data_IF_246092611594
#
_entry.id   IF_246092611594
#
_cell.length_a   1.000
_cell.length_b   1.000
_cell.length_c   1.000
_cell.angle_alpha   90.00
_cell.angle_beta   90.00
_cell.angle_gamma   90.00
#
_symmetry.space_group_name_H-M   'P 1'
#
loop_
_entity.id
_entity.type
_entity.pdbx_description
1 polymer ?
#
# COMPACT_ATOMS: atom_id res chain seq x y z
N UNK A 1 23.41 0.54 28.85
CA UNK A 1 22.04 -0.57 28.12
C UNK A 1 21.72 0.07 26.68
N UNK A 2 21.45 -0.72 25.61
CA UNK A 2 20.79 -0.45 24.79
C UNK A 2 19.35 -0.81 24.80
N UNK A 3 18.16 0.51 24.23
CA UNK A 3 16.98 -0.36 23.43
C UNK A 3 16.52 0.56 22.15
N UNK A 4 15.96 -0.76 21.71
CA UNK A 4 15.33 -0.23 20.37
C UNK A 4 14.31 -0.17 20.56
N UNK A 5 13.49 0.76 19.79
CA UNK A 5 12.89 1.49 20.35
C UNK A 5 11.44 0.87 19.09
N UNK A 6 11.79 0.04 18.46
CA UNK A 6 10.69 -0.37 17.21
C UNK A 6 10.44 -1.55 17.72
N UNK A 7 11.45 -2.58 18.44
CA UNK A 7 11.20 -3.80 18.38
C UNK A 7 11.24 -3.92 20.25
N UNK A 8 11.26 -2.95 21.26
CA UNK A 8 11.68 -3.14 22.64
C UNK A 8 13.13 -4.06 22.91
N UNK A 9 13.95 -4.63 21.85
CA UNK A 9 14.21 -5.32 22.40
C UNK A 9 15.59 -4.83 23.37
N UNK A 10 16.50 -5.12 24.38
CA UNK A 10 17.48 -4.68 25.44
C UNK A 10 19.05 -5.49 24.91
N UNK A 11 20.17 -4.84 25.35
CA UNK A 11 21.21 -5.25 24.88
C UNK A 11 22.63 -4.26 25.79
N UNK A 12 22.99 -5.04 26.33
CA UNK A 12 24.59 -4.77 27.30
C UNK A 12 25.48 -4.21 26.00
N UNK A 13 26.10 -3.63 26.38
CA UNK A 13 26.97 -3.24 25.11
C UNK A 13 28.04 -2.37 26.10
N UNK A 14 29.12 -2.69 25.81
CA UNK A 14 30.12 -2.21 26.12
C UNK A 14 30.67 -0.75 26.05
N UNK A 15 31.28 0.10 26.92
CA UNK A 15 31.13 1.62 26.40
C UNK A 15 32.04 1.98 25.27
N UNK A 16 33.24 1.03 25.10
CA UNK A 16 34.06 0.77 24.22
C UNK A 16 33.83 0.65 22.44
N UNK A 17 32.51 -0.15 22.65
CA UNK A 17 32.10 -0.56 21.53
C UNK A 17 30.79 0.00 21.05
N UNK A 18 30.33 1.22 21.78
CA UNK A 18 29.13 2.13 21.74
C UNK A 18 28.69 2.33 20.78
N UNK A 19 29.33 3.21 19.79
CA UNK A 19 30.09 3.59 18.57
C UNK A 19 29.73 3.28 18.35
N UNK A 20 30.14 1.79 17.24
CA UNK A 20 30.22 1.08 16.36
C UNK A 20 28.94 0.22 16.75
N UNK A 21 28.33 -0.30 17.70
CA UNK A 21 27.45 -1.43 17.97
C UNK A 21 25.62 -0.07 17.67
N UNK A 22 26.16 1.31 17.81
CA UNK A 22 25.00 2.22 17.70
C UNK A 22 24.69 2.00 16.24
N UNK A 23 26.14 2.41 15.36
CA UNK A 23 26.07 3.04 14.04
C UNK A 23 25.30 1.74 13.01
N UNK A 24 25.58 0.45 13.83
CA UNK A 24 24.83 -0.60 12.71
C UNK A 24 23.67 -1.08 13.38
N UNK A 25 22.99 -0.88 14.57
CA UNK A 25 21.90 -0.83 14.85
C UNK A 25 21.24 0.48 14.46
N UNK A 26 21.34 1.48 14.11
CA UNK A 26 21.00 2.10 13.30
C UNK A 26 20.43 1.74 12.12
N UNK A 27 21.06 1.42 11.03
CA UNK A 27 21.50 1.08 9.91
C UNK A 27 20.30 -0.18 10.05
N UNK A 28 20.77 -1.24 10.82
CA UNK A 28 19.38 -2.34 10.69
C UNK A 28 17.81 -1.75 11.18
N UNK A 29 17.77 -1.02 11.99
CA UNK A 29 16.55 -0.18 12.81
C UNK A 29 16.18 0.01 10.97
N UNK A 30 16.56 0.77 10.42
CA UNK A 30 16.37 1.29 9.30
C UNK A 30 15.52 0.54 8.31
N UNK A 31 16.95 0.05 8.17
CA UNK A 31 16.23 -2.00 6.94
C UNK A 31 14.87 -2.20 7.49
N UNK A 32 14.90 -2.55 8.69
CA UNK A 32 14.09 -3.59 9.19
C UNK A 32 12.33 -2.58 9.05
N UNK A 33 12.14 -1.72 9.47
CA UNK A 33 11.44 -0.79 9.65
C UNK A 33 10.71 -0.64 7.81
N UNK A 34 11.78 -0.10 7.51
CA UNK A 34 11.50 0.14 5.48
C UNK A 34 11.11 -1.29 5.53
N UNK A 35 11.58 -2.38 5.36
CA UNK A 35 11.09 -4.15 4.77
C UNK A 35 10.01 -4.18 5.53
N UNK A 36 9.47 -4.12 6.74
CA UNK A 36 8.29 -4.25 7.32
C UNK A 36 6.98 -3.44 6.77
N UNK A 37 7.13 -2.20 6.30
CA UNK A 37 6.64 -1.38 6.22
C UNK A 37 6.27 -2.04 4.41
N UNK A 38 6.79 -2.27 3.78
CA UNK A 38 7.24 -2.95 2.26
C UNK A 38 6.69 -3.99 2.18
N UNK A 39 6.36 -4.90 3.49
CA UNK A 39 5.48 -6.18 3.44
C UNK A 39 4.24 -6.02 3.46
N UNK A 40 3.81 -4.90 4.20
CA UNK A 40 2.16 -4.27 4.44
C UNK A 40 2.07 -3.53 3.51
N UNK A 41 2.40 -2.74 2.88
CA UNK A 41 2.13 -2.28 1.91
C UNK A 41 1.58 -3.47 0.39
N UNK A 42 2.65 -4.22 0.32
CA UNK A 42 2.35 -5.39 -0.61
C UNK A 42 1.53 -6.32 -0.14
N UNK A 43 1.13 -6.40 1.32
CA UNK A 43 -0.05 -7.52 1.70
C UNK A 43 -1.65 -6.86 1.87
N UNK A 44 -1.19 -5.45 1.50
CA UNK A 44 -2.44 -4.61 1.67
C UNK A 44 -2.79 -4.32 0.44
N UNK A 45 -1.97 -4.55 -0.96
CA UNK A 45 -2.13 -4.25 -2.62
C UNK A 45 -3.06 -5.86 -2.65
N UNK A 46 -4.50 -5.68 -3.39
CA UNK A 46 -4.83 -6.89 -3.85
C UNK A 46 -5.18 -6.02 -5.26
N UNK A 47 -6.20 -6.69 -6.11
CA UNK A 47 -6.60 -7.10 -7.04
C UNK A 47 -7.84 -7.01 -7.18
N UNK A 48 -9.00 -6.74 -7.98
CA UNK A 48 -10.06 -6.30 -8.46
C UNK A 48 -10.51 -6.26 -9.83
N UNK A 49 -11.30 -7.09 -10.62
CA UNK A 49 -11.44 -7.14 -11.56
C UNK A 49 -13.21 -6.91 -12.58
N UNK A 50 -13.92 -6.66 -11.05
CA UNK A 50 -15.25 -5.66 -11.21
C UNK A 50 -15.29 -4.49 -10.18
N UNK A 51 -16.38 -3.72 -10.72
CA UNK A 51 -16.47 -2.74 -9.44
C UNK A 51 -17.25 -3.18 -8.54
N UNK A 52 -17.91 -4.15 -8.23
CA UNK A 52 -18.19 -4.77 -7.42
C UNK A 52 -17.15 -5.30 -6.52
N UNK A 53 -16.31 -5.74 -6.83
CA UNK A 53 -15.24 -6.17 -6.27
C UNK A 53 -14.16 -4.85 -4.93
N UNK A 54 -14.24 -3.85 -6.04
CA UNK A 54 -13.88 -2.65 -5.28
C UNK A 54 -14.47 -2.05 -4.29
N UNK A 55 -15.87 -2.06 -4.25
CA UNK A 55 -16.53 -2.28 -3.47
C UNK A 55 -16.62 -2.44 -2.39
N UNK A 56 -17.03 -4.08 -2.05
CA UNK A 56 -16.34 -4.76 -1.41
C UNK A 56 -15.64 -5.01 -0.46
N UNK A 57 -14.72 -4.93 -1.23
CA UNK A 57 -12.66 -4.62 -0.69
C UNK A 57 -12.99 -3.56 0.07
N UNK A 58 -13.41 -2.11 -0.07
CA UNK A 58 -13.24 -1.00 -0.05
C UNK A 58 -14.49 -0.46 1.44
N UNK A 59 -15.65 -1.46 1.59
CA UNK A 59 -16.54 -1.29 2.53
C UNK A 59 -16.25 -1.91 3.42
N UNK A 60 -15.21 -2.82 3.65
CA UNK A 60 -14.76 -3.01 5.51
C UNK A 60 -13.72 -2.19 5.85
N UNK A 61 -13.32 -1.11 4.99
CA UNK A 61 -12.09 -0.54 5.63
C UNK A 61 -12.85 1.22 6.12
N UNK A 62 -12.14 1.39 7.34
CA UNK A 62 -12.67 2.57 7.71
C UNK A 62 -11.11 2.70 8.65
N UNK A 63 -11.18 4.38 8.45
CA UNK A 63 -10.23 5.07 9.67
C UNK A 63 -10.17 4.56 11.00
N UNK A 64 -11.30 4.16 11.76
CA UNK A 64 -11.22 3.73 13.05
C UNK A 64 -10.97 2.36 13.12
N UNK A 65 -11.20 1.45 12.33
CA UNK A 65 -10.95 -0.36 12.46
C UNK A 65 -9.39 -0.42 11.68
N UNK A 66 -9.05 0.75 11.25
CA UNK A 66 -7.95 0.08 10.30
C UNK A 66 -8.15 -0.30 9.29
N UNK A 67 -7.11 -1.55 8.81
CA UNK A 67 -6.92 -2.41 8.21
C UNK A 67 -6.88 -1.81 6.12
N UNK A 68 -6.47 -0.54 5.94
CA UNK A 68 -6.72 0.32 5.03
C UNK A 68 -6.11 -0.62 3.61
N UNK A 69 -6.69 -0.72 2.58
CA UNK A 69 -6.56 -1.61 1.43
C UNK A 69 -6.13 -0.52 -0.32
N UNK A 70 -5.10 -1.08 -1.02
CA UNK A 70 -5.30 -0.18 -2.34
C UNK A 70 -5.52 -1.22 -3.24
N UNK A 71 -6.08 -1.38 -4.27
CA UNK A 71 -6.88 -1.77 -5.03
C UNK A 71 -6.43 -1.96 -6.36
N UNK A 72 -6.21 -2.85 -6.79
CA UNK A 72 -5.87 -2.56 -8.55
C UNK A 72 -6.22 -3.11 -9.21
N UNK A 73 -6.87 -1.82 -10.37
CA UNK A 73 -8.31 -2.35 -11.25
C UNK A 73 -7.30 -1.75 -12.10
N UNK A 74 -8.21 -2.43 -13.71
CA UNK A 74 -7.91 -1.43 -15.14
C UNK A 74 -9.17 -0.44 -14.86
N UNK A 75 -8.90 0.64 -14.87
CA UNK A 75 -9.92 1.99 -14.88
C UNK A 75 -9.36 2.98 -16.21
N UNK A 76 -10.26 3.64 -17.01
CA UNK A 76 -10.28 4.16 -18.08
C UNK A 76 -9.83 5.69 -16.88
N UNK A 77 -8.97 6.47 -17.45
CA UNK A 77 -8.71 7.61 -17.18
C UNK A 77 -10.11 8.99 -17.75
N UNK A 78 -11.30 8.84 -17.29
CA UNK A 78 -12.37 9.26 -17.89
C UNK A 78 -13.21 9.91 -16.60
N UNK A 79 -13.70 11.17 -16.57
CA UNK A 79 -14.95 11.72 -15.84
C UNK A 79 -15.78 11.19 -15.02
N UNK A 80 -16.49 10.15 -16.38
CA UNK A 80 -17.23 9.10 -15.73
C UNK A 80 -17.05 8.50 -14.49
N UNK A 81 -16.02 7.39 -15.51
CA UNK A 81 -15.79 6.22 -14.41
C UNK A 81 -14.92 6.99 -13.14
N UNK A 82 -14.70 8.11 -12.94
CA UNK A 82 -14.09 8.89 -11.60
C UNK A 82 -14.96 9.14 -10.99
N UNK A 83 -16.20 9.35 -11.40
CA UNK A 83 -17.43 9.85 -10.75
C UNK A 83 -18.12 8.73 -9.78
N UNK A 84 -18.09 7.14 -11.08
CA UNK A 84 -18.48 6.40 -10.21
C UNK A 84 -17.75 6.08 -8.88
N UNK A 85 -16.11 6.29 -9.42
CA UNK A 85 -15.47 6.12 -8.09
C UNK A 85 -16.03 6.63 -6.84
N UNK A 86 -16.33 7.70 -7.00
CA UNK A 86 -16.38 8.30 -5.54
C UNK A 86 -17.81 8.24 -5.47
N UNK A 87 -18.93 7.88 -6.06
CA UNK A 87 -19.94 7.49 -5.09
C UNK A 87 -19.62 6.65 -3.71
N UNK A 88 -18.70 5.68 -3.69
CA UNK A 88 -18.07 5.12 -2.58
C UNK A 88 -17.10 5.21 -1.99
N UNK A 89 -17.13 6.81 -1.99
CA UNK A 89 -16.20 7.43 -1.12
C UNK A 89 -14.34 6.98 -1.92
N UNK A 90 -14.39 6.41 -2.54
CA UNK A 90 -12.67 6.29 -3.01
C UNK A 90 -12.26 7.26 -4.12
N UNK A 91 -11.33 7.00 -4.58
CA UNK A 91 -10.80 7.92 -5.47
C UNK A 91 -9.26 7.48 -6.26
N UNK A 92 -9.24 7.21 -7.63
CA UNK A 92 -7.73 6.67 -8.12
C UNK A 92 -6.53 7.49 -7.91
N UNK A 93 -5.29 6.39 -7.02
CA UNK A 93 -4.15 7.31 -6.80
C UNK A 93 -3.46 7.65 -7.44
N UNK A 94 -2.72 6.92 -8.16
CA UNK A 94 -2.13 6.70 -9.33
C UNK A 94 -2.27 6.04 -10.01
N UNK A 95 -1.27 5.78 -11.29
CA UNK A 95 -1.08 4.48 -11.94
C UNK A 95 0.43 4.09 -12.08
N UNK A 96 0.71 3.16 -11.56
CA UNK A 96 2.24 2.66 -11.50
C UNK A 96 2.67 2.88 -12.81
N UNK A 97 4.07 3.34 -12.68
CA UNK A 97 4.94 3.35 -13.77
C UNK A 97 6.10 1.87 -14.21
N UNK A 98 5.90 1.21 -13.46
CA UNK A 98 5.68 -0.29 -13.71
C UNK A 98 4.56 -1.35 -13.87
N UNK A 99 4.23 -1.97 -14.41
CA UNK A 99 3.03 -2.92 -14.28
C UNK A 99 3.53 -4.02 -14.17
N UNK A 100 3.22 -4.49 -12.46
CA UNK A 100 3.34 -5.54 -11.91
C UNK A 100 1.90 -6.51 -11.91
N UNK A 101 1.18 -6.15 -12.74
CA UNK A 101 -0.47 -6.37 -12.62
C UNK A 101 -1.44 -7.21 -13.50
N UNK A 102 -0.54 -7.72 -14.42
CA UNK A 102 -0.84 -8.15 -15.35
C UNK A 102 -1.03 -7.61 -16.92
N UNK A 103 -0.75 -6.44 -17.33
CA UNK A 103 -0.55 -5.72 -18.89
C UNK A 103 -2.11 -5.09 -18.92
N UNK A 104 -2.25 -5.18 -20.26
CA UNK A 104 -3.66 -4.52 -20.42
C UNK A 104 -4.81 -5.51 -20.32
N UNK A 105 -6.02 -4.47 -19.77
CA UNK A 105 -7.09 -5.36 -19.35
C UNK A 105 -8.15 -4.42 -19.54
N UNK A 106 -9.47 -4.60 -19.52
CA UNK A 106 -10.93 -4.11 -19.89
C UNK A 106 -11.28 -3.38 -18.37
N UNK A 107 -11.72 -2.06 -18.75
CA UNK A 107 -11.59 -0.89 -17.39
C UNK A 107 -13.43 -1.61 -16.83
N UNK A 108 -12.97 -1.53 -15.77
CA UNK A 108 -14.21 -1.74 -14.68
C UNK A 108 -15.25 -1.42 -14.71
N UNK A 109 -15.15 0.15 -15.36
CA UNK A 109 -16.39 0.93 -15.69
C UNK A 109 -16.79 1.07 -17.03
N UNK A 110 -16.00 1.26 -17.96
CA UNK A 110 -16.49 1.59 -19.37
C UNK A 110 -16.36 0.46 -20.03
N UNK A 111 -15.75 -0.66 -19.94
CA UNK A 111 -15.29 -1.79 -20.90
C UNK A 111 -14.54 -1.56 -22.02
N UNK A 112 -13.79 -0.39 -21.81
CA UNK A 112 -12.93 0.01 -22.51
C UNK A 112 -11.07 -0.50 -22.16
N UNK A 113 -10.28 -0.96 -23.11
CA UNK A 113 -8.77 -1.56 -22.76
C UNK A 113 -8.48 -0.33 -22.45
N UNK A 114 -7.53 -0.66 -21.36
CA UNK A 114 -6.60 0.09 -21.00
C UNK A 114 -5.30 -0.56 -20.46
N UNK A 115 -4.31 0.01 -20.83
CA UNK A 115 -2.73 -0.89 -20.87
C UNK A 115 -2.02 -1.44 -19.61
N UNK A 116 -2.81 -0.48 -18.11
CA UNK A 116 -2.27 -1.02 -16.86
C UNK A 116 -3.50 -0.96 -15.94
N UNK A 117 -3.15 -1.45 -14.92
CA UNK A 117 -4.39 -1.25 -13.51
C UNK A 117 -3.61 -0.05 -12.45
N UNK A 118 -4.45 0.31 -12.18
CA UNK A 118 -4.58 1.95 -11.25
C UNK A 118 -4.87 1.38 -9.93
N UNK A 119 -4.52 2.06 -8.95
CA UNK A 119 -4.13 1.85 -7.66
C UNK A 119 -5.58 3.11 -7.31
N UNK A 120 -6.92 2.09 -6.22
CA UNK A 120 -7.80 2.75 -5.87
C UNK A 120 -7.63 2.66 -4.69
N UNK A 121 -8.15 3.68 -3.83
CA UNK A 121 -8.37 3.61 -2.39
C UNK A 121 -9.14 4.82 -1.78
N UNK A 122 -9.79 4.49 -0.18
CA UNK A 122 -10.68 5.59 0.31
C UNK A 122 -10.05 6.71 0.34
N UNK A 123 -10.51 7.51 0.62
CA UNK A 123 -9.93 8.91 0.76
C UNK A 123 -9.92 9.13 2.59
N UNK A 124 -8.64 9.63 2.79
CA UNK A 124 -7.92 10.11 4.37
C UNK A 124 -9.22 10.80 5.06
#
# INVERSE_FOLDING_TARGET
MLKRRDTGQKETVPQSDAVRTLAATLETMQKDLYNKAKQKLQQSTVIANSIKEVESILNEVTAEKGGGKFVMAHIKDDPKNDERIKEFKASVRNVPLVDEFGGPGKCIVSGEIVDRRAVIAKAY
#
